data_IF_966895124555
#
_entry.id   IF_966895124555
#
_cell.length_a   1.000
_cell.length_b   1.000
_cell.length_c   1.000
_cell.angle_alpha   90.00
_cell.angle_beta   90.00
_cell.angle_gamma   90.00
#
_symmetry.space_group_name_H-M   'P 1'
#
loop_
_entity.id
_entity.type
_entity.pdbx_description
1 polymer ?
#
# COMPACT_ATOMS: atom_id res chain seq x y z
N UNK A 1 -36.73 -9.49 17.34
CA UNK A 1 -36.03 -8.50 16.95
C UNK A 1 -34.52 -8.66 16.10
N UNK A 2 -34.87 -8.36 14.75
CA UNK A 2 -33.20 -8.19 14.24
C UNK A 2 -32.63 -6.79 14.35
N UNK A 3 -31.34 -6.34 15.19
CA UNK A 3 -31.04 -5.28 14.98
C UNK A 3 -30.07 -5.39 14.29
N UNK A 4 -30.63 -4.79 13.15
CA UNK A 4 -29.70 -4.41 11.94
C UNK A 4 -28.71 -3.07 12.19
N UNK A 5 -27.53 -3.55 12.81
CA UNK A 5 -26.90 -2.50 12.61
C UNK A 5 -26.40 -1.99 11.86
N UNK A 6 -26.88 -0.53 11.24
CA UNK A 6 -26.50 0.42 10.70
C UNK A 6 -24.99 0.28 9.34
N UNK A 7 -25.01 -0.74 8.62
CA UNK A 7 -23.83 -0.90 7.72
C UNK A 7 -23.21 0.59 7.43
N UNK A 8 -22.36 0.83 8.34
CA UNK A 8 -21.18 2.03 8.10
C UNK A 8 -20.24 1.58 6.59
N UNK A 9 -21.27 2.04 5.62
CA UNK A 9 -20.22 1.54 4.11
C UNK A 9 -18.85 2.23 4.08
N UNK A 10 -18.53 3.17 5.00
CA UNK A 10 -17.28 4.07 5.24
C UNK A 10 -16.10 3.61 6.01
N UNK A 11 -16.92 2.25 7.28
CA UNK A 11 -15.85 1.46 7.30
C UNK A 11 -15.40 0.23 6.39
N UNK A 12 -16.46 -0.34 6.00
CA UNK A 12 -16.42 -1.85 4.92
C UNK A 12 -15.44 -0.83 3.57
N UNK A 13 -15.82 0.43 3.20
CA UNK A 13 -15.02 0.69 1.60
C UNK A 13 -13.51 0.43 2.46
N UNK A 14 -13.28 0.95 3.38
CA UNK A 14 -12.10 1.51 4.43
C UNK A 14 -11.23 0.05 4.46
N UNK A 15 -11.90 -0.65 4.84
CA UNK A 15 -11.72 -2.21 5.07
C UNK A 15 -11.42 -2.86 3.72
N UNK A 16 -12.13 -2.54 2.74
CA UNK A 16 -11.55 -3.34 1.77
C UNK A 16 -10.50 -2.67 0.75
N UNK A 17 -10.22 -1.42 1.28
CA UNK A 17 -9.05 -0.56 0.85
C UNK A 17 -7.88 -0.89 1.15
N UNK A 18 -8.24 -1.22 2.58
CA UNK A 18 -6.66 -1.86 3.18
C UNK A 18 -6.29 -3.14 3.09
N UNK A 19 -7.60 -4.22 2.59
CA UNK A 19 -7.32 -5.41 1.98
C UNK A 19 -6.36 -5.14 0.59
N UNK A 20 -6.96 -4.62 -0.08
CA UNK A 20 -6.55 -4.69 -1.68
C UNK A 20 -4.82 -3.82 -1.51
N UNK A 21 -4.67 -3.08 -0.87
CA UNK A 21 -3.21 -2.24 -0.17
C UNK A 21 -2.14 -3.43 0.14
N UNK A 22 -2.96 -3.95 0.84
CA UNK A 22 -2.15 -5.09 1.60
C UNK A 22 -1.99 -6.41 0.49
N UNK A 23 -2.63 -6.85 -0.19
CA UNK A 23 -2.44 -7.78 -1.46
C UNK A 23 -1.75 -7.17 -2.47
N UNK A 24 -1.92 -6.06 -3.11
CA UNK A 24 -1.06 -5.89 -4.31
C UNK A 24 0.28 -5.26 -3.82
N UNK A 25 0.93 -4.89 -2.50
CA UNK A 25 1.79 -4.70 -2.13
C UNK A 25 2.89 -5.95 -1.45
N UNK A 26 1.93 -6.82 -1.28
CA UNK A 26 2.57 -8.40 -0.69
C UNK A 26 2.28 -8.95 -2.14
N UNK A 27 2.30 -8.22 -3.26
CA UNK A 27 2.47 -9.06 -4.48
C UNK A 27 4.10 -8.60 -5.35
N UNK A 28 4.03 -7.14 -5.23
CA UNK A 28 5.54 -6.22 -5.78
C UNK A 28 6.18 -7.01 -5.15
N UNK A 29 6.28 -7.08 -3.68
CA UNK A 29 7.37 -7.69 -2.67
C UNK A 29 7.68 -8.81 -2.77
N UNK A 30 6.63 -9.82 -3.52
CA UNK A 30 7.17 -11.50 -4.06
C UNK A 30 7.57 -11.45 -5.12
N UNK A 31 6.95 -10.21 -5.99
CA UNK A 31 7.85 -10.43 -6.92
C UNK A 31 9.33 -9.93 -7.13
N UNK A 32 9.55 -8.59 -6.34
CA UNK A 32 10.77 -8.52 -6.29
C UNK A 32 11.78 -9.03 -5.64
N UNK A 33 11.45 -9.94 -4.34
CA UNK A 33 12.07 -11.17 -3.82
C UNK A 33 12.52 -12.04 -4.70
N UNK A 34 11.67 -11.97 -5.81
CA UNK A 34 12.21 -13.19 -6.64
C UNK A 34 13.14 -12.67 -7.66
N UNK A 35 12.92 -11.66 -8.02
CA UNK A 35 13.89 -11.00 -8.90
C UNK A 35 15.52 -10.72 -8.21
N UNK A 36 15.40 -10.76 -6.91
CA UNK A 36 16.41 -10.67 -5.64
C UNK A 36 17.19 -12.01 -5.75
N UNK A 37 16.46 -12.97 -5.52
CA UNK A 37 16.67 -14.65 -5.59
C UNK A 37 17.31 -14.93 -6.92
N UNK A 38 17.25 -14.50 -7.95
CA UNK A 38 17.36 -14.56 -9.26
C UNK A 38 18.64 -14.68 -9.67
N UNK A 39 19.95 -15.85 -10.19
CA UNK A 39 20.50 -16.05 -10.22
C UNK A 39 21.52 -14.80 -11.01
N UNK A 40 22.27 -13.88 -10.61
CA UNK A 40 22.90 -12.56 -11.55
C UNK A 40 23.87 -13.22 -12.23
N UNK A 41 24.31 -13.27 -13.28
CA UNK A 41 25.34 -13.30 -14.41
C UNK A 41 25.51 -12.86 -15.91
N UNK A 42 26.58 -13.58 -16.44
CA UNK A 42 26.77 -13.21 -17.92
C UNK A 42 25.72 -13.67 -19.04
N UNK A 43 25.32 -14.97 -18.55
CA UNK A 43 24.77 -15.94 -18.45
C UNK A 43 23.38 -16.28 -18.54
N UNK A 44 22.83 -14.90 -17.78
CA UNK A 44 21.67 -14.97 -16.49
C UNK A 44 20.73 -14.52 -17.44
N UNK A 45 20.71 -13.87 -18.54
CA UNK A 45 19.49 -13.19 -19.63
C UNK A 45 18.54 -14.79 -20.41
N UNK A 46 19.59 -15.63 -20.33
CA UNK A 46 18.74 -17.19 -20.83
C UNK A 46 18.09 -17.99 -20.13
N UNK A 47 18.01 -17.46 -18.75
CA UNK A 47 18.25 -18.98 -17.37
C UNK A 47 16.69 -18.36 -17.04
N UNK A 48 15.70 -19.82 -17.33
CA UNK A 48 14.72 -19.65 -16.96
C UNK A 48 14.53 -19.47 -15.41
N UNK A 49 13.54 -18.55 -14.83
CA UNK A 49 13.21 -19.11 -13.56
C UNK A 49 12.02 -19.58 -13.36
N UNK A 50 11.48 -19.27 -12.00
CA UNK A 50 10.04 -19.80 -12.02
C UNK A 50 9.50 -19.79 -12.93
N UNK A 51 8.49 -20.27 -13.26
CA UNK A 51 7.22 -20.08 -14.72
C UNK A 51 7.57 -20.18 -15.98
N UNK A 52 9.25 -20.75 -16.46
CA UNK A 52 9.77 -20.62 -17.68
C UNK A 52 9.85 -19.43 -18.03
N UNK A 53 9.75 -18.29 -17.27
CA UNK A 53 10.07 -17.02 -18.01
C UNK A 53 11.52 -16.86 -17.89
N UNK A 54 12.24 -15.72 -18.40
CA UNK A 54 13.31 -15.08 -18.39
C UNK A 54 13.42 -14.05 -17.05
N UNK A 55 14.76 -13.79 -16.63
CA UNK A 55 14.58 -12.82 -15.53
C UNK A 55 14.08 -11.05 -16.22
N UNK A 56 13.76 -11.07 -17.44
CA UNK A 56 13.49 -9.67 -18.14
C UNK A 56 11.50 -9.74 -18.03
N UNK A 57 11.08 -11.08 -18.50
CA UNK A 57 10.12 -10.82 -18.40
C UNK A 57 9.43 -10.52 -16.94
N UNK A 58 10.35 -10.99 -15.99
CA UNK A 58 9.82 -10.87 -14.47
C UNK A 58 10.42 -9.54 -14.33
N UNK A 59 10.92 -9.18 -14.79
CA UNK A 59 11.28 -7.68 -14.41
C UNK A 59 10.72 -6.73 -14.73
N UNK A 60 9.85 -6.73 -16.37
CA UNK A 60 8.48 -6.28 -16.54
C UNK A 60 7.33 -6.46 -16.24
N UNK A 61 7.25 -7.70 -15.38
CA UNK A 61 5.94 -7.56 -14.92
C UNK A 61 6.05 -6.77 -13.51
N UNK A 62 7.22 -7.12 -12.93
CA UNK A 62 7.20 -6.10 -11.34
C UNK A 62 7.40 -5.22 -11.91
N UNK A 63 7.82 -4.63 -12.75
CA UNK A 63 7.34 -2.94 -13.23
C UNK A 63 5.97 -2.94 -13.31
N UNK A 64 5.42 -3.69 -14.09
CA UNK A 64 3.89 -3.00 -14.31
C UNK A 64 3.05 -2.99 -13.54
N UNK A 65 3.22 -4.02 -11.96
CA UNK A 65 2.39 -4.87 -11.22
C UNK A 65 2.86 -3.42 -9.85
N UNK A 66 4.48 -2.57 -10.03
CA UNK A 66 4.36 -1.46 -8.82
C UNK A 66 4.06 -0.64 -9.42
N UNK A 67 4.14 -0.29 -10.78
CA UNK A 67 3.31 0.70 -11.75
C UNK A 67 2.15 0.58 -11.18
N UNK A 68 1.02 -0.32 -11.45
CA UNK A 68 -0.43 -0.64 -10.83
C UNK A 68 -0.44 -0.35 -9.36
N UNK A 69 0.00 -1.00 -8.82
CA UNK A 69 0.61 -0.48 -6.60
C UNK A 69 0.21 0.81 -6.75
N UNK A 70 1.32 1.50 -7.11
CA UNK A 70 1.42 3.15 -7.18
C UNK A 70 -0.22 3.74 -7.51
N UNK A 71 -0.88 3.33 -8.23
CA UNK A 71 -2.08 4.03 -8.56
C UNK A 71 -3.07 3.84 -7.67
N UNK A 72 -3.40 2.04 -7.77
CA UNK A 72 -4.31 2.00 -6.71
C UNK A 72 -3.89 2.89 -5.40
N UNK A 73 -2.76 2.94 -5.12
CA UNK A 73 -2.52 3.81 -3.74
C UNK A 73 -2.61 5.26 -3.98
N UNK A 74 -2.43 6.06 -5.10
CA UNK A 74 -3.20 6.95 -5.16
C UNK A 74 -4.53 7.41 -4.71
N UNK A 75 -5.11 6.42 -5.47
CA UNK A 75 -6.81 6.29 -5.73
C UNK A 75 -7.23 6.37 -4.21
N UNK A 76 -6.72 5.57 -3.35
CA UNK A 76 -6.97 5.21 -1.91
C UNK A 76 -7.19 6.65 -1.33
N UNK A 77 -5.76 6.96 -1.57
CA UNK A 77 -4.87 8.38 -0.41
C UNK A 77 -6.31 9.47 -1.22
N UNK A 78 -6.65 9.49 -2.57
CA UNK A 78 -8.35 10.66 -2.69
C UNK A 78 -9.07 9.98 -2.13
N UNK A 79 -9.27 8.64 -1.95
CA UNK A 79 -10.42 8.34 -1.65
C UNK A 79 -10.71 8.48 0.17
N UNK A 80 -9.51 8.31 0.37
CA UNK A 80 -9.21 8.58 2.15
C UNK A 80 -9.11 10.01 2.54
N UNK A 81 -8.64 11.11 1.72
CA UNK A 81 -8.51 12.23 1.74
C UNK A 81 -8.99 12.85 2.97
N UNK A 82 -10.47 12.86 3.26
CA UNK A 82 -11.12 13.34 4.25
C UNK A 82 -10.66 12.75 5.98
N UNK A 83 -10.20 11.18 5.93
CA UNK A 83 -9.58 10.52 6.74
C UNK A 83 -8.00 11.76 6.80
N UNK A 84 -7.09 11.57 6.07
CA UNK A 84 -5.80 11.38 6.85
C UNK A 84 -6.05 13.09 6.96
N UNK A 85 -6.44 14.49 6.27
CA UNK A 85 -7.05 15.71 7.06
C UNK A 85 -7.10 15.92 8.13
N UNK A 86 -7.83 14.14 8.87
CA UNK A 86 -8.03 14.32 10.17
C UNK A 86 -7.24 13.86 11.12
N UNK A 87 -6.46 12.69 10.28
CA UNK A 87 -5.55 12.44 11.03
C UNK A 87 -3.79 13.43 11.22
N UNK A 88 -3.93 13.88 10.07
CA UNK A 88 -3.08 15.29 9.77
C UNK A 88 -3.36 16.22 11.05
N UNK A 89 -4.17 16.48 11.02
CA UNK A 89 -4.94 18.05 11.78
C UNK A 89 -4.64 17.58 13.48
N UNK A 90 -4.98 16.22 13.77
CA UNK A 90 -4.91 15.32 15.01
C UNK A 90 -3.65 14.96 15.45
N UNK A 91 -2.49 15.27 14.50
CA UNK A 91 -1.11 14.83 15.18
C UNK A 91 -0.79 16.33 15.05
N UNK A 92 -0.77 17.34 14.49
CA UNK A 92 -0.48 18.72 14.58
C UNK A 92 -0.95 19.04 15.64
N UNK A 93 -2.44 19.19 15.87
CA UNK A 93 -2.75 19.46 16.60
C UNK A 93 -2.53 19.06 18.43
N UNK A 94 -2.35 17.53 18.18
CA UNK A 94 -1.65 17.06 19.99
C UNK A 94 -0.36 17.38 20.25
N UNK A 95 0.50 18.21 19.26
CA UNK A 95 1.58 18.65 19.70
C UNK A 95 1.45 19.90 20.39
N UNK A 96 0.57 20.89 20.00
CA UNK A 96 0.58 22.22 21.09
C UNK A 96 0.25 21.47 22.35
N UNK A 97 1.02 21.69 23.13
CA UNK A 97 1.33 21.40 24.32
C UNK A 97 0.17 22.96 25.37
N UNK A 98 -0.27 22.40 26.29
CA UNK A 98 -1.51 23.69 27.24
C UNK A 98 -0.28 24.99 27.55
N UNK A 99 -0.46 25.88 26.77
CA UNK A 99 0.48 26.98 27.39
C UNK A 99 -0.20 27.53 28.63
N UNK A 100 0.32 26.79 29.66
CA UNK A 100 0.13 26.94 31.10
C UNK A 100 0.13 28.50 30.86
N UNK A 101 -0.15 29.72 31.30
CA UNK A 101 -0.52 30.68 31.25
C UNK A 101 -0.92 30.74 33.05
N UNK A 102 0.07 31.02 33.43
CA UNK A 102 -0.09 30.63 35.28
C UNK A 102 0.28 32.58 35.53
N UNK A 103 -0.20 33.27 35.02
CA UNK A 103 0.05 34.90 35.24
C UNK A 103 -0.72 34.92 36.69
N UNK A 104 0.36 35.38 37.87
CA UNK A 104 0.69 36.07 38.83
C UNK A 104 -1.01 36.46 39.71
#
# INVERSE_FOLDING_TARGET
MKYGRPIKVKVYARAVVAIMLITVWSLVALTGLLLWLAPSGPRSGKQLLLLELTKSEWGDIHFWIAVATVVVTVVHLIIDWKALRGVIRYLTTVHRGPTLNSTK
#
